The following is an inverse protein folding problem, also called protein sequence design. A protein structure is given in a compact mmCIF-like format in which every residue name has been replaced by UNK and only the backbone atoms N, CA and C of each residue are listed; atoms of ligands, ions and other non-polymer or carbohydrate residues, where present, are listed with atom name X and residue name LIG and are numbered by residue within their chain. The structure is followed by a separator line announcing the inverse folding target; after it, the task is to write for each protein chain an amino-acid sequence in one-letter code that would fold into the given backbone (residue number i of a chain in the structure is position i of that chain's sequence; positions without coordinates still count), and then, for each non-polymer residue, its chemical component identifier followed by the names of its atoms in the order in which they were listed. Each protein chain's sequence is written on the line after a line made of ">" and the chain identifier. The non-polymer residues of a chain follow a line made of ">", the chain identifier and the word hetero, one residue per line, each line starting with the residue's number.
data_IF_926422759479
#
_entry.id   IF_926422759479
#
_cell.length_a   1.000
_cell.length_b   1.000
_cell.length_c   1.000
_cell.angle_alpha   90.00
_cell.angle_beta   90.00
_cell.angle_gamma   90.00
#
_symmetry.space_group_name_H-M   'P 1'
#
loop_
_entity.id
_entity.type
_entity.pdbx_description
1 polymer ?
#
# COMPACT_ATOMS: atom_id res chain seq x y z
N UNK A 1 5.28 4.86 0.78
CA UNK A 1 6.14 5.01 -0.17
C UNK A 1 7.77 4.52 0.53
N UNK A 2 8.53 3.70 -0.10
CA UNK A 2 10.01 2.70 0.39
C UNK A 2 10.75 3.88 0.30
N UNK A 3 11.64 3.89 1.00
CA UNK A 3 12.68 4.99 1.26
C UNK A 3 13.80 3.92 0.57
N UNK A 4 14.49 4.65 -0.87
CA UNK A 4 15.62 3.90 -1.26
C UNK A 4 16.94 3.63 -0.25
N UNK A 5 17.01 4.96 0.62
CA UNK A 5 18.21 5.15 1.57
C UNK A 5 18.19 3.77 3.28
N UNK A 6 17.02 3.42 2.97
CA UNK A 6 17.06 2.03 3.92
C UNK A 6 17.58 0.86 3.18
N UNK A 7 17.01 0.62 2.00
CA UNK A 7 17.27 -0.65 1.11
C UNK A 7 18.92 -0.71 0.83
N UNK A 8 19.72 1.06 0.48
CA UNK A 8 21.11 0.99 0.66
C UNK A 8 21.82 0.73 1.41
N UNK A 9 21.19 0.74 2.87
CA UNK A 9 22.07 0.31 3.80
C UNK A 9 22.21 -1.07 4.14
N UNK A 10 21.06 -2.28 3.09
CA UNK A 10 21.42 -3.33 3.21
C UNK A 10 22.36 -4.20 2.71
N UNK A 11 22.22 -5.77 3.18
CA UNK A 11 23.59 -6.23 2.70
C UNK A 11 23.29 -6.95 1.03
N UNK A 12 24.15 -7.02 -0.21
CA UNK A 12 23.74 -7.47 -1.10
C UNK A 12 23.05 -9.26 -0.95
N UNK A 13 23.51 -9.85 -0.01
CA UNK A 13 22.16 -10.89 0.36
C UNK A 13 21.06 -10.46 1.10
N UNK A 14 20.70 -9.51 1.24
CA UNK A 14 19.75 -9.29 2.08
C UNK A 14 18.62 -8.66 0.50
N UNK A 15 19.39 -8.16 -0.22
CA UNK A 15 19.23 -7.31 -1.70
C UNK A 15 18.39 -8.10 -2.52
N UNK A 16 18.95 -8.80 -2.46
CA UNK A 16 18.94 -11.00 -3.17
C UNK A 16 17.92 -11.62 -2.66
N UNK A 17 17.60 -11.02 -1.17
CA UNK A 17 16.11 -11.88 -0.73
C UNK A 17 14.67 -10.84 -0.82
N UNK A 18 15.03 -9.43 -1.56
CA UNK A 18 13.85 -8.96 -2.26
C UNK A 18 13.15 -9.40 -3.46
N UNK A 19 14.79 -10.25 -4.22
CA UNK A 19 14.33 -10.91 -5.74
C UNK A 19 13.71 -12.15 -5.48
N UNK A 20 13.30 -12.64 -4.45
CA UNK A 20 12.33 -13.90 -4.40
C UNK A 20 11.12 -13.82 -4.28
N UNK A 21 10.72 -14.55 -5.28
CA UNK A 21 9.09 -14.85 -5.25
C UNK A 21 8.49 -14.87 -4.45
N UNK A 22 8.76 -15.82 -3.92
CA UNK A 22 8.14 -16.16 -2.24
C UNK A 22 7.54 -15.31 -0.89
N UNK A 23 8.65 -13.96 -1.23
CA UNK A 23 8.63 -13.02 -0.07
C UNK A 23 7.37 -12.22 -0.32
N UNK A 24 6.78 -11.50 0.52
CA UNK A 24 6.01 -10.32 0.78
C UNK A 24 5.62 -8.87 0.44
N UNK A 25 7.36 -8.53 -0.05
CA UNK A 25 7.79 -7.44 -0.28
C UNK A 25 6.49 -6.60 -1.17
N UNK A 26 6.63 -5.33 -1.13
CA UNK A 26 6.10 -4.30 -2.14
C UNK A 26 6.95 -4.36 -3.66
N UNK A 27 6.39 -4.32 -4.70
CA UNK A 27 6.76 -4.47 -5.96
C UNK A 27 7.98 -3.35 -6.12
N UNK A 28 7.01 -1.70 -5.45
CA UNK A 28 8.34 -1.06 -5.68
C UNK A 28 9.49 -1.11 -5.02
N UNK A 29 10.04 -1.90 -3.78
CA UNK A 29 10.99 -2.41 -2.60
C UNK A 29 11.61 -3.66 -4.07
N UNK A 30 11.33 -4.25 -4.50
CA UNK A 30 11.64 -5.55 -5.30
C UNK A 30 12.65 -4.39 -6.79
N UNK A 31 11.99 -3.49 -6.96
CA UNK A 31 12.61 -2.70 -7.93
C UNK A 31 13.77 -2.01 -7.60
N UNK A 32 13.35 -1.11 -6.85
CA UNK A 32 14.81 -0.33 -5.78
C UNK A 32 15.57 -1.42 -5.65
N UNK A 33 15.64 -2.64 -5.16
CA UNK A 33 16.53 -3.55 -4.65
C UNK A 33 17.17 -3.72 -5.63
N UNK A 34 16.49 -4.27 -7.05
CA UNK A 34 17.46 -4.72 -8.20
C UNK A 34 18.14 -3.27 -8.76
N UNK A 35 17.73 -2.23 -8.70
CA UNK A 35 18.49 -0.91 -8.95
C UNK A 35 19.83 -0.46 -8.28
N UNK A 36 19.67 -1.33 -6.64
CA UNK A 36 20.73 -1.12 -6.03
C UNK A 36 22.34 -2.23 -6.46
N UNK A 37 21.75 -3.28 -6.44
CA UNK A 37 22.22 -4.24 -7.21
C UNK A 37 23.41 -4.08 -8.64
N UNK A 38 22.73 -2.95 -9.26
CA UNK A 38 23.55 -2.71 -10.58
C UNK A 38 24.10 -2.07 -10.14
N UNK A 39 23.60 -0.59 -9.71
CA UNK A 39 24.69 0.22 -8.60
C UNK A 39 25.82 0.14 -8.25
N UNK A 40 26.09 -1.57 -7.13
CA UNK A 40 26.73 -2.01 -6.99
C UNK A 40 27.80 -2.23 -7.72
N UNK A 41 27.34 -2.83 -9.03
CA UNK A 41 28.52 -3.16 -10.16
C UNK A 41 27.66 -5.10 -9.76
N UNK A 42 26.49 -5.41 -9.85
CA UNK A 42 26.42 -6.63 -9.65
C UNK A 42 25.87 -6.94 -11.52
N UNK A 43 26.32 -7.31 -11.95
CA UNK A 43 25.84 -7.69 -13.03
C UNK A 43 24.68 -8.79 -13.39
N UNK A 44 23.38 -8.84 -13.89
CA UNK A 44 22.16 -9.58 -14.15
C UNK A 44 22.15 -9.86 -15.57
N UNK A 45 22.08 -10.94 -15.54
CA UNK A 45 21.79 -11.58 -17.00
C UNK A 45 20.39 -10.92 -17.64
N UNK A 46 20.12 -11.13 -18.81
CA UNK A 46 18.96 -10.60 -19.77
C UNK A 46 17.73 -11.68 -18.74
N UNK A 47 18.40 -12.70 -18.50
CA UNK A 47 16.96 -14.25 -18.16
C UNK A 47 16.78 -14.09 -16.64
N UNK A 48 17.76 -13.44 -15.94
CA UNK A 48 17.33 -12.93 -14.66
C UNK A 48 16.55 -11.73 -14.30
N UNK A 49 16.83 -10.96 -15.61
CA UNK A 49 16.30 -9.10 -15.61
C UNK A 49 14.50 -9.53 -15.58
N UNK A 50 14.35 -10.69 -16.78
CA UNK A 50 12.94 -11.18 -17.09
C UNK A 50 11.93 -11.95 -16.11
N UNK A 51 13.20 -12.53 -15.18
CA UNK A 51 12.28 -13.06 -14.48
C UNK A 51 11.88 -12.10 -13.31
N UNK A 52 12.88 -11.61 -13.15
CA UNK A 52 12.65 -10.35 -11.77
C UNK A 52 11.37 -9.33 -12.10
N UNK A 53 11.55 -8.72 -13.19
CA UNK A 53 10.66 -7.94 -13.83
C UNK A 53 9.02 -8.99 -13.83
N UNK A 54 9.05 -10.13 -14.36
CA UNK A 54 7.84 -10.82 -14.18
C UNK A 54 7.41 -11.13 -12.94
N UNK A 55 8.14 -11.34 -11.72
CA UNK A 55 8.13 -11.15 -10.26
C UNK A 55 7.43 -9.81 -9.88
N UNK A 56 8.22 -8.92 -10.33
CA UNK A 56 7.21 -7.68 -9.82
C UNK A 56 5.70 -7.46 -10.64
N UNK A 57 5.63 -7.97 -11.64
CA UNK A 57 4.44 -7.66 -12.55
C UNK A 57 3.51 -8.59 -11.85
N UNK A 58 3.82 -10.23 -11.28
CA UNK A 58 2.52 -10.61 -10.87
C UNK A 58 2.25 -10.29 -9.30
N UNK A 59 3.19 -9.55 -8.51
CA UNK A 59 2.88 -9.00 -7.22
C UNK A 59 2.08 -7.51 -7.28
N UNK A 60 1.97 -7.11 -8.77
CA UNK A 60 1.26 -5.64 -9.15
C UNK A 60 0.02 -6.14 -8.77
N UNK A 61 -0.05 -7.37 -9.88
CA UNK A 61 -1.28 -8.04 -10.35
C UNK A 61 -2.21 -7.96 -9.07
N UNK A 62 -1.74 -9.00 -7.91
CA UNK A 62 -2.01 -9.62 -6.48
C UNK A 62 -2.65 -8.56 -6.00
N UNK A 63 -1.27 -7.51 -5.48
CA UNK A 63 -1.70 -6.22 -4.73
C UNK A 63 -2.84 -5.37 -5.54
N UNK A 64 -3.34 -5.09 -6.61
CA UNK A 64 -4.27 -4.59 -7.39
C UNK A 64 -5.77 -5.49 -7.24
N UNK A 65 -5.42 -7.35 -6.85
CA UNK A 65 -6.54 -7.81 -7.07
C UNK A 65 -6.98 -7.12 -5.80
N UNK A 66 -6.29 -7.28 -4.42
CA UNK A 66 -6.93 -7.51 -3.20
C UNK A 66 -7.04 -6.02 -3.08
N UNK A 67 -6.52 -5.08 -3.41
CA UNK A 67 -7.30 -3.51 -3.63
C UNK A 67 -8.54 -3.44 -3.80
N UNK A 68 -9.27 -4.25 -5.34
CA UNK A 68 -9.95 -4.09 -5.80
C UNK A 68 -11.07 -4.75 -5.10
N UNK A 69 -10.68 -5.95 -4.13
CA UNK A 69 -11.72 -6.79 -3.45
C UNK A 69 -12.30 -6.20 -2.13
N UNK A 70 -11.35 -5.12 -1.29
CA UNK A 70 -11.36 -4.42 -0.25
C UNK A 70 -12.14 -3.20 -0.79
N UNK A 71 -12.13 -2.80 -1.84
CA UNK A 71 -13.19 -1.23 -2.27
C UNK A 71 -14.36 -1.96 -2.54
N UNK A 72 -14.82 -3.18 -3.43
CA UNK A 72 -15.89 -3.84 -3.35
C UNK A 72 -16.83 -4.25 -2.17
N UNK A 73 -15.92 -4.47 -1.57
CA UNK A 73 -16.74 -4.93 -0.01
C UNK A 73 -16.95 -3.39 0.42
N UNK A 74 -16.41 -2.82 0.62
CA UNK A 74 -16.71 -0.92 0.72
C UNK A 74 -17.78 -0.60 0.59
N UNK A 75 -18.57 -1.13 -0.62
CA UNK A 75 -19.59 -0.26 -1.39
C UNK A 75 -20.99 -0.95 -1.30
N UNK A 76 -20.80 -1.50 -0.70
CA UNK A 76 -22.15 -2.75 -0.32
C UNK A 76 -23.03 -2.78 1.12
N UNK A 77 -22.75 -2.12 1.79
CA UNK A 77 -23.23 -1.32 3.09
C UNK A 77 -24.34 -0.72 3.10
N UNK A 78 -24.97 -0.14 2.12
CA UNK A 78 -26.24 0.65 2.00
C UNK A 78 -27.39 -0.50 1.84
N UNK A 79 -27.56 -0.80 3.35
CA UNK A 79 -28.77 -1.25 2.98
C UNK A 79 -30.01 -0.69 2.72
N UNK A 80 -30.87 -1.38 1.41
CA UNK A 80 -31.98 -1.14 1.46
C UNK A 80 -33.13 -1.36 2.49
N UNK A 81 -32.95 -2.10 3.52
CA UNK A 81 -34.16 -2.33 4.37
C UNK A 81 -34.29 -1.02 5.20
N UNK A 82 -36.15 -0.88 4.57
CA UNK A 82 -36.62 0.54 5.32
C UNK A 82 -37.09 0.74 6.79
N UNK A 83 -36.59 -0.82 7.48
CA UNK A 83 -36.35 -1.02 8.86
C UNK A 83 -35.06 -0.67 9.38
N UNK A 84 -34.29 -0.34 8.72
CA UNK A 84 -32.56 -0.04 9.05
C UNK A 84 -32.46 1.26 10.26
N UNK A 85 -31.09 0.85 10.99
CA UNK A 85 -31.13 2.51 11.69
C UNK A 85 -30.25 3.01 10.95
N UNK A 86 -30.45 3.80 10.33
CA UNK A 86 -29.37 4.91 9.08
C UNK A 86 -28.02 5.65 9.80
N UNK A 87 -27.15 4.47 9.38
CA UNK A 87 -26.41 4.86 9.84
C UNK A 87 -25.54 6.00 9.63
N UNK A 88 -25.25 7.52 9.85
CA UNK A 88 -24.94 8.83 9.96
C UNK A 88 -23.12 8.68 9.16
N UNK A 89 -22.84 9.13 8.06
CA UNK A 89 -21.49 8.98 7.57
C UNK A 89 -20.39 9.62 8.44
N UNK A 90 -19.66 9.40 8.17
CA UNK A 90 -18.04 9.77 9.84
C UNK A 90 -17.95 11.46 9.50
N UNK A 91 -18.31 12.08 8.03
CA UNK A 91 -18.13 13.52 7.44
C UNK A 91 -19.03 14.03 8.42
N UNK A 92 -20.23 13.67 8.78
CA UNK A 92 -21.34 14.51 9.80
C UNK A 92 -20.92 14.15 11.50
N UNK A 93 -20.16 13.23 12.11
CA UNK A 93 -19.76 13.43 13.36
C UNK A 93 -18.73 13.98 13.27
N UNK A 94 -17.61 14.17 12.45
CA UNK A 94 -16.30 15.72 12.49
C UNK A 94 -17.17 16.44 12.52
N UNK A 95 -18.08 17.30 11.56
CA UNK A 95 -18.77 18.33 11.56
C UNK A 95 -19.35 18.81 12.79
N UNK A 96 -19.79 17.66 13.48
CA UNK A 96 -20.43 17.89 14.73
C UNK A 96 -19.95 18.31 15.68
N UNK A 97 -18.25 17.37 15.89
CA UNK A 97 -17.34 18.01 16.59
C UNK A 97 -16.75 19.31 17.04
N UNK A 98 -16.97 19.79 15.90
CA UNK A 98 -16.32 21.28 15.73
C UNK A 98 -17.64 22.76 16.34
N UNK A 99 -18.98 22.45 16.19
CA UNK A 99 -19.82 23.26 16.67
C UNK A 99 -19.94 23.09 18.06
N UNK A 100 -19.68 21.94 18.77
CA UNK A 100 -19.53 22.35 20.13
C UNK A 100 -18.26 22.95 20.86
N UNK A 101 -17.18 23.17 20.40
CA UNK A 101 -16.10 23.81 20.81
C UNK A 101 -16.25 24.97 20.83
N UNK A 102 -16.84 25.58 19.71
CA UNK A 102 -17.07 27.41 19.56
C UNK A 102 -18.43 28.03 20.14
N UNK A 103 -18.80 26.91 20.48
CA UNK A 103 -20.09 27.50 21.17
C UNK A 103 -19.80 27.83 22.47
N UNK A 104 -18.91 27.21 23.18
CA UNK A 104 -18.26 27.30 24.63
C UNK A 104 -17.70 28.36 25.18
N UNK A 105 -16.89 29.51 24.17
CA UNK A 105 -16.39 30.82 24.15
C UNK A 105 -17.18 31.38 24.34
N UNK A 106 -18.27 31.58 24.08
CA UNK A 106 -19.50 32.59 24.07
C UNK A 106 -20.94 33.12 25.05
N UNK A 107 -20.26 32.15 26.72
CA UNK A 107 -21.02 32.18 27.53
C UNK A 107 -19.92 32.11 28.97
N UNK A 108 -18.63 32.94 29.04
CA UNK A 108 -17.58 32.96 30.09
C UNK A 108 -16.96 34.45 29.85
#
# INVERSE_FOLDING_TARGET
>A
MVKKNVLSKLSNKELENYLNPQNRFVPEAVQMALEILEERGRIFNESEKINIQNIIQQKIETEAAKKHEETEDWKDHITNDPSAVKLYSRTLILVSSFFWEHFSEQFY
#
